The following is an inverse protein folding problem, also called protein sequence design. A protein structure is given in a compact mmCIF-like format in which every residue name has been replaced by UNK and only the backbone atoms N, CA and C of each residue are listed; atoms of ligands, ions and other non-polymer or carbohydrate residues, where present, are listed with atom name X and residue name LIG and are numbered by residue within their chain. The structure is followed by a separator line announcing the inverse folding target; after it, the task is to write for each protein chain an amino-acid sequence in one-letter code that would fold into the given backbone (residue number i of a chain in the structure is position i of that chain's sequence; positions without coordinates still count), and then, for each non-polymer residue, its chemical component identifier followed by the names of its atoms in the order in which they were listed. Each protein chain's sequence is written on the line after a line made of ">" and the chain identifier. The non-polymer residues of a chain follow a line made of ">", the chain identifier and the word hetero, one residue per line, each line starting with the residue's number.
data_IF_755978175875
#
_entry.id   IF_755978175875
#
_cell.length_a   1.000
_cell.length_b   1.000
_cell.length_c   1.000
_cell.angle_alpha   90.00
_cell.angle_beta   90.00
_cell.angle_gamma   90.00
#
_symmetry.space_group_name_H-M   'P 1'
#
loop_
_entity.id
_entity.type
_entity.pdbx_description
1 polymer ?
#
# COMPACT_ATOMS: atom_id res chain seq x y z
N UNK A 1 -4.73 16.93 3.50
CA UNK A 1 -4.45 15.46 3.32
C UNK A 1 -5.38 14.70 3.70
N UNK A 2 -5.97 13.76 2.86
CA UNK A 2 -6.74 13.03 2.74
C UNK A 2 -6.75 11.49 2.50
N UNK A 3 -7.20 11.04 3.61
CA UNK A 3 -7.74 10.14 4.24
C UNK A 3 -7.88 8.55 3.09
N UNK A 4 -7.08 7.60 2.82
CA UNK A 4 -7.45 6.73 1.52
C UNK A 4 -8.49 5.55 2.28
N UNK A 5 -9.93 5.55 2.33
CA UNK A 5 -10.62 5.27 3.13
C UNK A 5 -10.77 3.39 2.19
N UNK A 6 -9.99 3.11 1.32
CA UNK A 6 -9.88 1.64 1.38
C UNK A 6 -8.83 1.05 2.07
N UNK A 7 -7.87 1.55 3.14
CA UNK A 7 -6.90 0.79 3.80
C UNK A 7 -7.92 0.70 4.80
N UNK A 8 -8.78 1.03 5.68
CA UNK A 8 -9.64 1.00 6.73
C UNK A 8 -10.18 0.25 6.97
N UNK A 9 -10.10 -1.04 5.25
CA UNK A 9 -10.65 -2.29 4.94
C UNK A 9 -9.52 -3.34 5.55
N UNK A 10 -8.58 -2.93 5.30
CA UNK A 10 -7.07 -4.09 5.37
C UNK A 10 -6.66 -4.22 6.80
N UNK A 11 -6.48 -5.75 6.53
CA UNK A 11 -6.82 -6.38 7.78
C UNK A 11 -5.33 -6.13 8.19
N UNK A 12 -3.98 -6.11 7.73
CA UNK A 12 -2.79 -5.58 8.40
C UNK A 12 -2.88 -3.94 9.11
N UNK A 13 -3.31 -2.93 8.52
CA UNK A 13 -3.75 -1.80 8.51
C UNK A 13 -4.46 -1.53 9.97
N UNK A 14 -5.47 -1.96 10.15
CA UNK A 14 -6.39 -2.71 11.07
C UNK A 14 -5.29 -3.25 12.48
N UNK A 15 -4.26 -4.41 12.60
CA UNK A 15 -3.94 -5.21 13.49
C UNK A 15 -2.86 -3.52 13.52
N UNK A 16 -1.98 -3.05 12.69
CA UNK A 16 -1.46 -2.10 13.20
C UNK A 16 -1.60 -0.91 13.35
N UNK A 17 -2.47 -0.49 13.33
CA UNK A 17 -3.73 0.45 14.30
C UNK A 17 -3.82 -0.07 15.29
N UNK A 18 -4.09 -0.84 15.65
CA UNK A 18 -4.72 -1.39 16.88
C UNK A 18 -3.08 -1.42 17.85
N UNK A 19 -2.21 -1.96 17.32
CA UNK A 19 -0.85 -1.79 18.19
C UNK A 19 -0.58 -0.62 18.45
N UNK A 20 -0.63 -0.19 17.42
CA UNK A 20 0.04 1.59 18.00
C UNK A 20 -1.02 2.54 18.43
N UNK A 21 -2.15 2.43 18.74
CA UNK A 21 -3.04 2.94 19.72
C UNK A 21 -3.06 2.31 21.38
N UNK A 22 -2.64 1.12 21.03
CA UNK A 22 -2.66 0.11 22.28
C UNK A 22 -1.32 0.35 23.01
N UNK A 23 -0.52 0.61 22.50
CA UNK A 23 0.93 1.44 22.98
C UNK A 23 1.04 2.80 23.14
N UNK A 24 0.22 3.61 22.03
CA UNK A 24 0.23 5.10 22.37
C UNK A 24 -0.90 5.28 23.42
N UNK A 25 -1.85 4.41 24.14
CA UNK A 25 -2.68 4.66 25.52
C UNK A 25 -1.68 4.15 26.64
N UNK A 26 -0.96 3.30 26.68
CA UNK A 26 -0.82 2.67 27.56
C UNK A 26 0.63 4.01 28.13
N UNK A 27 1.78 4.17 27.12
CA UNK A 27 2.63 5.22 27.58
C UNK A 27 2.14 6.62 28.00
N UNK A 28 0.98 7.03 27.26
CA UNK A 28 0.99 8.44 27.20
C UNK A 28 -0.78 8.79 28.44
N UNK A 29 -0.97 8.04 28.97
CA UNK A 29 -2.25 7.60 29.70
C UNK A 29 -1.49 7.57 31.19
N UNK A 30 -1.55 9.86 31.58
CA UNK A 30 -0.57 10.02 32.56
C UNK A 30 -2.03 10.97 33.73
N UNK A 31 -1.73 11.10 34.78
CA UNK A 31 -2.32 12.17 35.12
C UNK A 31 -2.33 13.74 35.17
N UNK A 32 -1.26 13.90 34.49
CA UNK A 32 -1.40 15.23 34.77
C UNK A 32 -1.50 15.74 32.85
N UNK A 33 -1.67 15.04 31.70
CA UNK A 33 -2.30 15.33 30.68
C UNK A 33 -4.30 15.75 30.87
N UNK A 34 -3.99 16.58 30.03
CA UNK A 34 -5.73 17.05 29.45
C UNK A 34 -5.89 16.38 28.51
N UNK A 35 -7.24 15.36 29.11
CA UNK A 35 -7.66 14.82 27.74
C UNK A 35 -8.02 15.75 26.12
N UNK A 36 -7.94 16.85 26.29
CA UNK A 36 -7.41 17.60 25.07
C UNK A 36 -6.47 17.37 24.29
N UNK A 37 -5.30 18.04 25.02
CA UNK A 37 -4.11 17.28 24.84
C UNK A 37 -3.60 16.14 24.46
N UNK A 38 -4.43 14.74 24.68
CA UNK A 38 -4.09 13.91 25.00
C UNK A 38 -4.55 13.16 23.37
N UNK A 39 -6.04 13.67 23.36
CA UNK A 39 -6.50 13.51 22.02
C UNK A 39 -5.51 14.21 20.76
N UNK A 40 -5.19 15.79 20.94
CA UNK A 40 -4.41 16.28 19.83
C UNK A 40 -3.34 15.53 19.43
N UNK A 41 -2.52 14.72 20.18
CA UNK A 41 -1.41 13.87 20.25
C UNK A 41 -1.53 12.72 19.68
N UNK A 42 -3.12 11.81 20.20
CA UNK A 42 -3.41 10.72 19.05
C UNK A 42 -3.61 11.12 18.33
N UNK A 43 -3.75 12.26 17.79
CA UNK A 43 -4.44 12.12 16.35
C UNK A 43 -3.39 12.36 15.36
N UNK A 44 -2.69 13.22 15.90
CA UNK A 44 -1.42 13.74 15.55
C UNK A 44 -0.06 12.54 14.94
N UNK A 45 0.33 11.42 15.79
CA UNK A 45 0.70 10.12 15.77
C UNK A 45 -0.38 9.42 15.02
N UNK A 46 -1.47 9.05 15.06
CA UNK A 46 -2.47 8.41 13.93
C UNK A 46 -2.13 8.90 12.42
N UNK A 47 -2.09 10.00 12.16
CA UNK A 47 -1.76 10.66 11.09
C UNK A 47 -0.24 10.46 10.30
N UNK A 48 0.77 10.42 10.87
CA UNK A 48 2.06 10.04 11.03
C UNK A 48 2.10 8.77 10.84
N UNK A 49 1.19 7.20 11.06
CA UNK A 49 1.48 6.54 11.12
C UNK A 49 0.49 5.68 9.95
N UNK A 50 -0.65 6.62 9.23
CA UNK A 50 -1.21 6.45 8.08
C UNK A 50 -0.74 6.87 7.08
N UNK A 51 -0.04 8.15 7.13
CA UNK A 51 1.20 8.57 5.86
C UNK A 51 2.18 7.81 5.69
N UNK A 52 2.64 6.77 6.75
CA UNK A 52 3.88 5.87 6.15
C UNK A 52 3.41 4.68 5.79
N UNK A 53 1.79 4.21 6.59
CA UNK A 53 1.42 2.82 5.90
C UNK A 53 1.13 3.23 4.35
N UNK A 54 0.32 4.71 4.12
CA UNK A 54 -0.18 4.86 2.70
C UNK A 54 1.14 4.75 1.97
N UNK A 55 2.35 5.37 2.20
CA UNK A 55 3.52 5.53 1.58
C UNK A 55 4.21 4.14 1.06
N UNK A 56 4.29 3.34 2.40
CA UNK A 56 4.40 2.01 1.94
C UNK A 56 3.73 1.36 0.57
N UNK A 57 2.53 0.85 0.89
CA UNK A 57 1.32 0.51 0.30
C UNK A 57 1.70 0.84 -0.86
N UNK A 58 1.96 2.24 -1.32
CA UNK A 58 1.77 2.91 -3.13
C UNK A 58 3.29 2.41 -3.51
N UNK A 59 4.41 2.53 -2.68
CA UNK A 59 5.87 2.10 -2.75
C UNK A 59 5.67 0.66 -3.34
N UNK A 60 5.08 0.02 -2.73
CA UNK A 60 4.58 -1.85 -2.98
C UNK A 60 4.10 -1.85 -4.28
N UNK A 61 2.99 -1.33 -4.28
CA UNK A 61 2.27 -1.62 -5.72
C UNK A 61 2.94 -0.96 -6.76
N UNK A 62 3.47 0.49 -6.77
CA UNK A 62 4.48 0.92 -7.77
C UNK A 62 5.87 0.10 -7.99
N UNK A 63 6.17 -0.46 -7.30
CA UNK A 63 7.15 -1.83 -7.90
C UNK A 63 6.76 -2.92 -8.46
N UNK A 64 5.67 -3.31 -7.86
CA UNK A 64 4.19 -4.45 -8.38
C UNK A 64 4.28 -4.39 -9.83
N UNK A 65 3.43 -3.02 -10.51
CA UNK A 65 3.48 -2.25 -11.28
C UNK A 65 4.59 -2.21 -12.79
N UNK A 66 5.77 -2.03 -11.99
CA UNK A 66 6.64 -1.73 -12.97
C UNK A 66 7.32 -2.79 -13.90
N UNK A 67 7.41 -4.11 -12.56
CA UNK A 67 7.62 -5.50 -12.78
C UNK A 67 6.65 -6.05 -14.00
N UNK A 68 5.76 -6.05 -13.91
CA UNK A 68 4.42 -6.26 -14.92
C UNK A 68 4.89 -5.31 -16.33
N UNK A 69 5.29 -4.30 -15.98
CA UNK A 69 5.60 -3.23 -17.28
C UNK A 69 6.80 -4.00 -18.03
N UNK A 70 8.09 -4.34 -17.06
CA UNK A 70 9.47 -4.65 -17.70
C UNK A 70 9.26 -6.34 -18.23
N UNK A 71 8.39 -6.84 -17.41
CA UNK A 71 7.70 -8.28 -18.45
C UNK A 71 6.77 -8.67 -19.53
N UNK A 72 5.75 -7.36 -19.59
CA UNK A 72 5.18 -7.52 -20.66
C UNK A 72 6.24 -6.76 -22.10
N UNK A 73 7.33 -5.98 -21.80
CA UNK A 73 8.05 -5.03 -22.82
C UNK A 73 8.94 -6.25 -23.20
N UNK A 74 9.70 -7.76 -21.92
CA UNK A 74 10.12 -8.48 -22.41
C UNK A 74 9.45 -9.37 -23.91
N UNK A 75 8.09 -9.78 -23.24
CA UNK A 75 7.13 -10.46 -24.30
C UNK A 75 6.81 -10.22 -25.10
N UNK A 76 7.01 -8.32 -25.17
CA UNK A 76 6.58 -7.98 -26.86
C UNK A 76 8.22 -8.32 -27.75
N UNK A 77 8.92 -8.38 -27.31
CA UNK A 77 10.42 -8.61 -27.89
C UNK A 77 10.39 -9.72 -28.59
N UNK A 78 10.19 -10.67 -27.55
CA UNK A 78 9.97 -12.32 -27.57
C UNK A 78 9.14 -11.99 -28.96
N UNK A 79 7.90 -11.63 -28.60
CA UNK A 79 6.71 -11.95 -29.92
C UNK A 79 7.22 -11.50 -31.50
N UNK A 80 7.83 -10.18 -31.27
CA UNK A 80 8.77 -9.82 -32.68
C UNK A 80 9.73 -10.79 -33.19
N UNK A 81 10.76 -11.54 -32.32
CA UNK A 81 11.06 -12.04 -32.87
C UNK A 81 10.62 -13.82 -33.32
N UNK A 82 9.46 -14.50 -32.62
CA UNK A 82 9.14 -15.78 -32.55
C UNK A 82 7.46 -15.20 -33.12
N UNK A 83 7.18 -14.93 -33.99
CA UNK A 83 5.35 -14.12 -33.95
C UNK A 83 4.48 -15.70 -33.87
N UNK A 84 4.92 -16.65 -33.86
CA UNK A 84 4.03 -17.94 -33.85
C UNK A 84 3.47 -18.43 -32.49
N UNK A 85 4.02 -18.05 -31.24
CA UNK A 85 4.09 -18.34 -29.97
C UNK A 85 2.57 -18.04 -29.70
N UNK A 86 1.55 -18.74 -29.90
CA UNK A 86 0.22 -17.96 -28.89
C UNK A 86 0.39 -17.91 -27.59
N UNK A 87 1.30 -18.77 -26.80
CA UNK A 87 1.27 -18.95 -25.16
C UNK A 87 2.00 -17.52 -24.86
N UNK A 88 2.73 -17.02 -25.62
CA UNK A 88 4.02 -15.58 -25.05
C UNK A 88 2.40 -14.79 -25.48
N UNK A 89 1.92 -14.69 -26.96
CA UNK A 89 0.59 -13.70 -27.02
C UNK A 89 -0.67 -13.97 -25.87
N UNK A 90 -0.98 -15.02 -25.10
CA UNK A 90 -2.07 -15.09 -24.59
C UNK A 90 -1.65 -14.78 -22.61
N UNK A 91 -0.33 -14.60 -22.68
CA UNK A 91 0.73 -13.76 -21.40
C UNK A 91 0.60 -12.72 -21.76
N UNK A 92 0.78 -12.02 -22.48
CA UNK A 92 0.51 -10.33 -22.58
C UNK A 92 -0.34 -10.20 -22.39
N UNK A 93 -1.93 -10.76 -23.31
CA UNK A 93 -3.29 -10.22 -23.05
C UNK A 93 -3.43 -10.31 -21.45
N UNK A 94 -3.03 -11.26 -20.59
CA UNK A 94 -3.41 -11.55 -19.01
C UNK A 94 -2.55 -10.22 -18.30
N UNK A 95 -1.04 -10.03 -18.86
CA UNK A 95 -0.72 -8.79 -17.90
C UNK A 95 -1.33 -7.24 -18.59
N UNK A 96 -1.40 -7.30 -19.86
CA UNK A 96 -2.08 -6.19 -19.89
C UNK A 96 -3.64 -5.82 -19.47
N UNK A 97 -3.96 -7.10 -19.14
CA UNK A 97 -5.16 -6.58 -18.29
C UNK A 97 -5.04 -6.64 -16.98
N UNK A 98 -3.98 -6.73 -16.45
CA UNK A 98 -3.34 -6.38 -14.80
C UNK A 98 -3.33 -5.22 -14.35
N UNK A 99 -2.59 -4.41 -16.24
CA UNK A 99 -1.94 -3.28 -16.28
C UNK A 99 -2.61 -1.97 -16.38
N UNK A 100 -3.68 -2.23 -16.92
CA UNK A 100 -5.40 -1.37 -17.53
C UNK A 100 -6.14 -1.32 -16.26
#
# INVERSE_FOLDING_TARGET
>A
WTLNNMILKEDNFKSKMEKELTFFFKENKKEHISLQNLWDIMKACTRGVIIDYTKKRNMEKKKAFNLLEEEYKRLEKELQKTPQKKEVKTKMEIIKHKIG
#
